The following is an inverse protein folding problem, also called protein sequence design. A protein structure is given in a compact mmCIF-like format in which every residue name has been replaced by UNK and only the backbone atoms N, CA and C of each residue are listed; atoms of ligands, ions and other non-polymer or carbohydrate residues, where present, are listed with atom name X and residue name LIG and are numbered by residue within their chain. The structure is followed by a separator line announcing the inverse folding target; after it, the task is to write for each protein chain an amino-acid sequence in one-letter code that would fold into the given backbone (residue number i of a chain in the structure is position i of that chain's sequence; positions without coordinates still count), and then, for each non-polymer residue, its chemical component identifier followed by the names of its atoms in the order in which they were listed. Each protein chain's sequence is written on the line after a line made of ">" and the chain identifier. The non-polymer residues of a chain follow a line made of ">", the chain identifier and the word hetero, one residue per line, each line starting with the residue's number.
data_IF_216199471789
#
_entry.id   IF_216199471789
#
_cell.length_a   1.000
_cell.length_b   1.000
_cell.length_c   1.000
_cell.angle_alpha   90.00
_cell.angle_beta   90.00
_cell.angle_gamma   90.00
#
_symmetry.space_group_name_H-M   'P 1'
#
loop_
_entity.id
_entity.type
_entity.pdbx_description
1 polymer ?
#
# COMPACT_ATOMS: atom_id res chain seq x y z
N UNK A 1 0.51 9.83 8.62
CA UNK A 1 1.33 8.96 8.06
C UNK A 1 2.79 9.26 7.93
N UNK A 2 3.42 8.01 8.29
CA UNK A 2 5.02 8.34 8.04
C UNK A 2 5.52 8.96 7.42
N UNK A 3 6.61 9.68 6.61
CA UNK A 3 7.47 9.73 5.60
C UNK A 3 7.60 8.61 4.65
N UNK A 4 7.85 8.29 3.22
CA UNK A 4 8.11 7.25 2.52
C UNK A 4 9.04 6.56 2.57
N UNK A 5 9.88 7.61 2.81
CA UNK A 5 11.08 7.28 3.58
C UNK A 5 11.86 6.71 4.61
N UNK A 6 11.15 6.62 5.68
CA UNK A 6 10.80 6.05 6.78
C UNK A 6 10.29 4.71 6.98
N UNK A 7 10.07 4.02 6.09
CA UNK A 7 9.55 2.49 6.03
C UNK A 7 10.33 1.64 5.79
N UNK A 8 10.86 0.79 6.46
CA UNK A 8 11.48 -0.56 6.02
C UNK A 8 10.70 -1.14 4.94
N UNK A 9 12.02 -1.72 3.76
CA UNK A 9 11.63 -2.64 3.41
C UNK A 9 10.76 -3.96 3.57
N UNK A 10 10.63 -4.45 4.94
CA UNK A 10 9.35 -5.38 4.98
C UNK A 10 8.06 -4.88 5.25
N UNK A 11 8.01 -3.12 5.74
CA UNK A 11 7.33 -2.42 5.82
C UNK A 11 6.28 -2.22 5.01
N UNK A 12 7.46 -1.44 3.63
CA UNK A 12 6.87 -1.14 2.15
C UNK A 12 6.33 -2.78 1.99
N UNK A 13 7.00 -3.73 1.70
CA UNK A 13 6.07 -4.79 0.85
C UNK A 13 5.06 -5.10 1.99
N UNK A 14 4.21 -4.85 2.97
CA UNK A 14 3.69 -5.49 3.55
C UNK A 14 2.46 -4.72 3.69
N UNK A 15 2.50 -3.10 3.41
CA UNK A 15 1.69 -2.07 2.50
C UNK A 15 1.42 -2.50 1.11
N UNK A 16 2.19 -2.46 0.50
CA UNK A 16 1.80 -3.24 -1.31
C UNK A 16 0.79 -4.55 -1.09
N UNK A 17 1.40 -5.67 -0.53
CA UNK A 17 0.93 -6.70 -0.70
C UNK A 17 -0.63 -6.65 -0.05
N UNK A 18 -0.68 -6.05 0.97
CA UNK A 18 -1.82 -5.99 1.54
C UNK A 18 -3.02 -5.03 0.73
N UNK A 19 -2.21 -3.92 0.08
CA UNK A 19 -3.32 -3.09 -0.98
C UNK A 19 -3.53 -3.81 -1.95
N UNK A 20 -2.82 -4.51 -3.02
CA UNK A 20 -2.56 -5.30 -3.88
C UNK A 20 -3.94 -6.06 -3.61
N UNK A 21 -4.38 -7.60 -2.29
CA UNK A 21 -5.25 -7.82 -2.18
C UNK A 21 -6.77 -7.25 -1.80
N UNK A 22 -6.53 -6.31 -1.37
CA UNK A 22 -7.75 -5.18 -1.72
C UNK A 22 -8.41 -4.38 -2.91
N UNK A 23 -7.41 -4.32 -3.52
CA UNK A 23 -7.99 -4.12 -5.19
C UNK A 23 -8.06 -5.21 -6.02
N UNK A 24 -7.61 -6.58 -5.42
CA UNK A 24 -8.11 -7.88 -6.28
C UNK A 24 -9.26 -8.59 -5.62
N UNK A 25 -10.08 -7.61 -4.33
CA UNK A 25 -11.20 -8.11 -4.14
C UNK A 25 -12.78 -6.75 -4.41
N UNK A 26 -11.84 -6.46 -5.57
CA UNK A 26 -12.63 -4.84 -5.76
C UNK A 26 -13.19 -3.80 -5.13
N UNK A 27 -11.81 -3.63 -4.48
CA UNK A 27 -11.76 -1.77 -3.62
C UNK A 27 -11.51 -0.88 -5.10
N UNK A 28 -11.71 0.21 -4.71
CA UNK A 28 -11.67 1.09 -5.52
C UNK A 28 -10.04 1.72 -5.75
N UNK A 29 -10.09 1.97 -6.65
CA UNK A 29 -8.51 2.54 -6.74
C UNK A 29 -8.49 3.95 -7.08
N UNK A 30 -7.96 4.77 -6.28
CA UNK A 30 -7.56 6.30 -6.15
C UNK A 30 -6.59 7.07 -6.83
N UNK A 31 -5.96 6.04 -8.57
CA UNK A 31 -5.58 6.74 -9.22
C UNK A 31 -6.02 6.06 -10.63
N UNK A 32 -5.55 7.18 -11.61
CA UNK A 32 -6.39 6.20 -13.11
C UNK A 32 -4.88 5.96 -13.83
N UNK A 33 -5.57 4.39 -13.54
CA UNK A 33 -4.98 3.14 -14.01
C UNK A 33 -4.53 3.47 -15.73
N UNK A 34 -3.98 3.22 -16.08
CA UNK A 34 -3.54 3.01 -17.57
C UNK A 34 -4.66 1.84 -18.11
N UNK A 35 -5.22 1.98 -19.42
CA UNK A 35 -5.57 0.79 -19.94
C UNK A 35 -5.27 0.09 -20.23
N UNK A 36 -5.10 -1.26 -19.84
CA UNK A 36 -4.17 -2.28 -19.92
C UNK A 36 -3.83 -2.81 -18.83
N UNK A 37 -3.25 -2.02 -17.69
CA UNK A 37 -3.12 -2.58 -15.85
C UNK A 37 -3.68 -4.01 -15.36
N UNK A 38 -3.66 -4.75 -15.28
CA UNK A 38 -4.96 -5.77 -14.94
C UNK A 38 -4.46 -6.18 -13.36
N UNK A 39 -3.02 -6.15 -13.68
CA UNK A 39 -2.59 -6.66 -12.39
C UNK A 39 -2.43 -5.46 -10.93
N UNK A 40 -3.47 -6.55 -9.74
CA UNK A 40 -3.30 -5.77 -8.26
C UNK A 40 -2.07 -5.35 -7.91
N UNK A 41 -1.33 -5.97 -7.90
CA UNK A 41 0.17 -5.40 -7.48
C UNK A 41 0.62 -4.27 -8.15
N UNK A 42 0.83 -4.15 -9.53
CA UNK A 42 0.97 -3.29 -10.14
C UNK A 42 0.27 -1.62 -9.94
N UNK A 43 -0.95 -1.36 -9.35
CA UNK A 43 -1.51 -0.76 -9.12
C UNK A 43 -1.22 -0.26 -7.52
N UNK A 44 -1.36 -1.21 -6.93
CA UNK A 44 -0.63 -0.74 -5.90
C UNK A 44 0.69 -0.27 -5.65
N UNK A 45 1.16 -0.41 -6.52
CA UNK A 45 2.60 0.35 -6.28
C UNK A 45 2.54 1.75 -7.19
N UNK A 46 1.39 1.96 -8.51
CA UNK A 46 1.09 3.23 -8.52
C UNK A 46 0.64 4.15 -7.94
N UNK A 47 -0.14 3.50 -6.99
CA UNK A 47 -0.61 4.53 -6.05
C UNK A 47 0.31 4.93 -4.53
N UNK A 48 1.16 3.86 -4.30
CA UNK A 48 2.55 3.95 -3.49
C UNK A 48 3.27 5.31 -4.16
N UNK A 49 3.35 5.15 -5.49
CA UNK A 49 4.44 6.04 -6.03
C UNK A 49 3.89 7.68 -6.06
N UNK A 50 2.49 7.15 -5.96
CA UNK A 50 1.41 8.84 -5.98
C UNK A 50 1.64 9.43 -4.75
N UNK A 51 1.44 8.93 -3.30
CA UNK A 51 1.45 8.45 -2.45
C UNK A 51 -0.20 8.54 -1.97
N UNK A 52 -1.15 7.88 -2.58
CA UNK A 52 -2.39 7.79 -2.27
C UNK A 52 -2.84 6.53 -2.00
N UNK A 53 -1.95 5.71 -0.86
CA UNK A 53 -2.41 4.58 -0.15
C UNK A 53 -3.05 5.21 0.81
N UNK A 54 -4.23 4.12 0.86
CA UNK A 54 -5.28 4.40 2.36
C UNK A 54 -4.99 3.59 2.71
N UNK A 55 -3.43 2.82 3.44
CA UNK A 55 -3.23 1.90 4.58
C UNK A 55 -2.02 2.48 5.03
N UNK A 56 -1.57 2.30 6.20
CA UNK A 56 -0.33 2.43 7.00
C UNK A 56 -0.07 1.79 7.68
N UNK A 57 1.26 1.54 8.36
CA UNK A 57 1.41 0.33 9.50
C UNK A 57 1.09 1.39 10.88
N UNK A 58 0.85 0.58 11.95
CA UNK A 58 0.69 0.88 13.43
C UNK A 58 1.63 0.22 13.78
N UNK A 59 2.92 1.22 14.21
CA UNK A 59 4.27 0.43 14.99
C UNK A 59 3.40 -0.48 16.58
N UNK A 60 3.92 -1.52 16.60
CA UNK A 60 3.34 -1.95 18.02
C UNK A 60 4.51 -1.63 19.40
N UNK A 61 4.27 -0.61 19.99
CA UNK A 61 5.34 -0.29 21.05
C UNK A 61 4.84 -1.69 21.79
N UNK A 62 6.00 -2.10 22.65
CA UNK A 62 6.07 -2.87 23.65
C UNK A 62 5.35 -3.09 24.74
N UNK A 63 4.79 -4.16 25.26
CA UNK A 63 3.54 -3.93 25.82
C UNK A 63 4.30 -3.78 27.05
N UNK A 64 3.75 -2.88 27.93
CA UNK A 64 4.37 -2.71 29.26
C UNK A 64 4.05 -4.01 29.97
N UNK A 65 5.05 -4.49 30.59
CA UNK A 65 4.44 -5.75 32.10
C UNK A 65 3.66 -4.81 32.83
#
# INVERSE_FOLDING_TARGET
>A
MKAKESYSRYEKTRILSARALQIAQGSPVLVDVPRGVIDPFEVARLEWDAGMIPIDIKERKPKKA
#
